data_IF_671303808566
#
_entry.id   IF_671303808566
#
_cell.length_a   1.000
_cell.length_b   1.000
_cell.length_c   1.000
_cell.angle_alpha   90.00
_cell.angle_beta   90.00
_cell.angle_gamma   90.00
#
_symmetry.space_group_name_H-M   'P 1'
#
loop_
_entity.id
_entity.type
_entity.pdbx_description
1 polymer ?
#
# COMPACT_ATOMS: atom_id res chain seq x y z
N UNK A 1 18.50 16.88 -13.80
CA UNK A 1 19.54 16.86 -12.17
C UNK A 1 20.03 17.60 -11.70
N UNK A 2 19.56 18.70 -11.20
CA UNK A 2 19.93 19.22 -9.60
C UNK A 2 19.64 18.75 -8.43
N UNK A 3 20.58 19.24 -7.59
CA UNK A 3 20.54 19.05 -6.28
C UNK A 3 19.09 19.83 -5.54
N UNK A 4 18.35 19.57 -5.05
CA UNK A 4 17.65 19.66 -3.94
C UNK A 4 18.24 20.58 -2.88
N UNK A 5 18.51 21.36 -3.18
CA UNK A 5 19.32 22.63 -1.98
C UNK A 5 17.87 23.72 -1.62
N UNK A 6 18.04 23.83 -0.50
CA UNK A 6 16.62 24.47 0.29
C UNK A 6 17.30 26.22 -0.42
N UNK A 7 16.44 26.46 -1.65
CA UNK A 7 16.14 28.08 -1.22
C UNK A 7 14.58 28.01 -2.07
N UNK A 8 13.43 27.96 -1.66
CA UNK A 8 11.91 27.74 -1.85
C UNK A 8 11.64 29.63 -1.99
N UNK A 9 11.83 29.85 -3.44
CA UNK A 9 11.60 31.19 -3.89
C UNK A 9 10.43 31.95 -3.58
N UNK A 10 10.06 31.82 -2.00
CA UNK A 10 9.12 32.74 -1.48
C UNK A 10 9.19 32.31 -0.10
N UNK A 11 10.50 32.35 0.41
CA UNK A 11 11.29 32.52 2.08
C UNK A 11 12.45 33.12 1.71
N UNK A 12 12.10 34.66 2.21
CA UNK A 12 13.51 34.84 1.91
C UNK A 12 14.04 35.20 3.58
N UNK A 13 15.50 34.66 3.95
CA UNK A 13 15.82 34.71 5.06
C UNK A 13 16.91 35.65 5.52
N UNK A 14 16.77 36.59 6.08
CA UNK A 14 17.47 37.99 6.70
C UNK A 14 18.30 37.26 7.87
N UNK A 15 19.95 37.20 7.36
CA UNK A 15 20.92 37.01 7.93
C UNK A 15 21.31 38.34 8.70
N UNK A 16 20.78 38.72 9.25
CA UNK A 16 21.08 40.75 9.82
C UNK A 16 22.29 40.44 10.78
N UNK A 17 23.44 40.57 11.04
CA UNK A 17 23.91 41.05 11.78
C UNK A 17 24.03 41.91 11.73
N UNK A 18 23.76 42.86 13.14
CA UNK A 18 24.02 44.21 13.40
C UNK A 18 25.26 44.21 13.49
N UNK A 19 26.14 44.30 12.77
CA UNK A 19 27.75 45.26 12.72
C UNK A 19 27.45 46.41 12.87
N UNK A 20 27.52 47.03 14.32
CA UNK A 20 27.97 47.69 14.87
C UNK A 20 29.87 47.90 15.25
N UNK A 21 30.21 48.68 13.88
CA UNK A 21 31.98 48.07 14.26
C UNK A 21 31.79 49.65 15.21
N UNK A 22 32.53 49.02 16.43
CA UNK A 22 33.39 49.96 16.77
C UNK A 22 34.62 49.22 17.80
N UNK A 23 35.83 49.82 17.42
CA UNK A 23 37.40 49.08 17.81
C UNK A 23 37.77 48.77 19.35
N UNK A 24 37.87 47.80 19.54
CA UNK A 24 39.53 47.94 20.01
C UNK A 24 39.91 46.43 20.35
N UNK A 25 41.13 45.76 20.14
CA UNK A 25 41.67 44.48 21.19
C UNK A 25 40.92 43.44 21.22
N UNK A 26 41.38 41.97 20.87
CA UNK A 26 42.77 41.42 21.29
C UNK A 26 42.31 40.29 21.12
N UNK A 27 43.76 39.14 20.61
CA UNK A 27 43.87 38.12 20.02
C UNK A 27 43.09 37.19 20.89
N UNK A 28 42.80 36.21 20.30
CA UNK A 28 43.32 34.61 20.18
C UNK A 28 42.45 33.93 19.28
N UNK A 29 42.87 32.80 19.36
CA UNK A 29 42.94 31.54 17.96
C UNK A 29 41.88 29.97 18.72
N UNK A 30 41.16 29.87 18.42
CA UNK A 30 41.02 28.46 18.43
C UNK A 30 39.95 28.20 16.87
N UNK A 31 40.58 27.29 16.19
CA UNK A 31 39.91 26.15 15.48
C UNK A 31 38.76 25.09 16.02
N UNK A 32 37.44 25.02 15.44
CA UNK A 32 36.56 23.84 15.36
C UNK A 32 35.44 24.11 14.60
N UNK A 33 36.15 24.15 13.80
CA UNK A 33 34.78 23.66 12.28
C UNK A 33 33.62 22.99 12.83
N UNK A 34 32.23 23.58 13.54
CA UNK A 34 31.43 23.92 14.05
C UNK A 34 30.85 23.76 12.52
N UNK A 35 30.20 22.81 11.94
CA UNK A 35 28.62 22.51 10.67
C UNK A 35 27.59 23.16 11.85
N UNK A 36 27.66 24.27 12.46
CA UNK A 36 26.75 25.47 12.74
C UNK A 36 26.34 26.25 11.98
N UNK A 37 25.30 25.83 10.57
CA UNK A 37 24.33 27.16 10.04
C UNK A 37 23.19 27.71 10.91
N UNK A 38 23.86 28.45 10.99
CA UNK A 38 23.04 29.42 11.96
C UNK A 38 21.90 29.21 11.20
N UNK A 39 20.46 28.98 12.14
CA UNK A 39 18.97 28.95 12.05
C UNK A 39 18.82 30.38 11.55
N UNK A 40 18.28 30.84 10.39
CA UNK A 40 17.92 31.91 10.39
C UNK A 40 16.74 32.70 11.38
N UNK A 41 17.04 33.54 11.88
CA UNK A 41 16.14 34.04 13.29
C UNK A 41 14.90 34.42 12.82
N UNK A 42 14.39 35.05 11.48
CA UNK A 42 13.80 35.55 11.00
C UNK A 42 13.33 34.82 9.68
N UNK A 43 12.15 34.62 9.36
CA UNK A 43 11.59 34.22 8.20
C UNK A 43 10.33 34.88 7.62
N UNK A 44 10.56 35.75 6.45
CA UNK A 44 9.71 36.59 5.90
C UNK A 44 8.99 35.56 4.99
N UNK A 45 7.40 35.66 4.78
CA UNK A 45 6.57 35.03 4.11
C UNK A 45 5.84 35.87 2.60
N UNK A 46 5.68 35.27 1.67
CA UNK A 46 5.18 36.34 0.97
C UNK A 46 3.46 35.22 0.24
N UNK A 47 2.26 36.25 0.37
CA UNK A 47 1.41 35.30 0.27
C UNK A 47 1.03 36.01 -1.49
N UNK A 48 1.37 34.59 -2.48
CA UNK A 48 0.91 35.31 -4.08
C UNK A 48 -0.47 34.89 -4.30
N UNK A 49 -1.72 33.72 -3.16
CA UNK A 49 -2.68 33.89 -4.06
C UNK A 49 -4.14 33.90 -3.12
N UNK A 50 -3.72 34.57 -1.66
CA UNK A 50 -4.58 35.14 -0.74
C UNK A 50 -4.92 36.27 0.21
N UNK A 51 -5.19 36.89 0.59
CA UNK A 51 -4.69 37.94 1.44
C UNK A 51 -4.44 37.55 2.71
N UNK A 52 -3.84 38.47 3.66
CA UNK A 52 -3.22 38.28 4.51
C UNK A 52 -4.42 37.76 5.54
N UNK A 53 -5.40 39.06 5.75
CA UNK A 53 -6.62 38.23 6.57
C UNK A 53 -7.55 37.49 6.44
N UNK A 54 -7.53 36.61 4.97
CA UNK A 54 -7.87 35.33 4.66
C UNK A 54 -6.76 34.09 5.07
N UNK A 55 -5.48 34.41 4.69
CA UNK A 55 -4.77 33.16 5.21
C UNK A 55 -4.77 33.02 6.99
N UNK A 56 -4.32 34.52 7.51
CA UNK A 56 -4.92 34.35 9.24
C UNK A 56 -6.25 33.38 10.19
N UNK A 57 -7.19 33.54 9.23
CA UNK A 57 -8.28 33.30 9.36
C UNK A 57 -8.24 31.79 9.54
N UNK A 58 -8.00 31.44 7.96
CA UNK A 58 -7.33 30.03 7.58
C UNK A 58 -6.39 29.16 8.96
N UNK A 59 -5.34 29.92 9.09
CA UNK A 59 -4.43 29.11 9.50
C UNK A 59 -4.62 29.09 11.12
N UNK A 60 -5.59 30.35 11.31
CA UNK A 60 -5.88 30.35 13.41
C UNK A 60 -6.59 29.51 13.67
N UNK A 61 -7.31 28.28 12.80
CA UNK A 61 -8.34 27.25 13.09
C UNK A 61 -7.21 26.04 13.09
N UNK A 62 -6.28 25.98 12.18
CA UNK A 62 -4.71 24.73 12.20
C UNK A 62 -4.26 24.99 13.35
N UNK A 63 -4.35 26.21 13.66
CA UNK A 63 -3.03 26.52 14.73
C UNK A 63 -3.80 26.22 16.14
N UNK A 64 -4.98 26.69 16.51
CA UNK A 64 -6.04 26.31 17.40
C UNK A 64 -6.06 24.82 17.65
N UNK A 65 -6.41 23.72 16.73
CA UNK A 65 -6.53 22.55 16.55
C UNK A 65 -4.96 21.96 16.52
N UNK A 66 -3.64 22.29 16.17
CA UNK A 66 -2.77 21.91 16.79
C UNK A 66 -2.50 21.81 18.53
N UNK A 67 -2.73 22.73 19.11
CA UNK A 67 -2.26 23.42 20.28
C UNK A 67 -3.19 22.63 21.48
N UNK A 68 -4.23 21.90 20.84
CA UNK A 68 -5.43 21.25 21.22
C UNK A 68 -4.38 19.55 21.87
N UNK A 69 -4.47 18.92 22.92
CA UNK A 69 -4.43 18.15 23.65
C UNK A 69 -4.28 16.65 22.55
N UNK A 70 -3.22 16.20 21.72
CA UNK A 70 -3.52 14.85 21.08
C UNK A 70 -3.91 13.59 21.48
N UNK A 71 -4.02 13.72 23.23
CA UNK A 71 -4.83 12.53 23.88
C UNK A 71 -5.84 12.54 23.93
N UNK A 72 -6.81 13.94 23.74
CA UNK A 72 -8.43 14.02 23.66
C UNK A 72 -9.14 14.44 22.67
N UNK A 73 -8.31 14.02 21.59
CA UNK A 73 -9.15 14.22 19.99
C UNK A 73 -9.21 12.78 19.59
N UNK A 74 -10.78 12.26 18.62
CA UNK A 74 -10.21 11.22 18.09
C UNK A 74 -10.01 11.92 16.28
N UNK A 75 -9.81 11.29 15.69
CA UNK A 75 -9.34 11.40 14.50
C UNK A 75 -11.23 12.44 13.30
N UNK A 76 -12.06 11.90 14.05
CA UNK A 76 -13.52 12.42 13.51
C UNK A 76 -13.46 13.34 14.14
N UNK A 77 -13.36 14.27 15.12
CA UNK A 77 -13.25 15.24 15.86
C UNK A 77 -12.22 16.17 15.48
N UNK A 78 -11.01 15.52 15.07
CA UNK A 78 -10.23 16.49 14.32
C UNK A 78 -10.62 16.65 13.03
N UNK A 79 -11.11 15.98 11.83
CA UNK A 79 -11.64 16.37 11.22
C UNK A 79 -12.73 17.15 10.92
N UNK A 80 -13.70 17.36 12.18
CA UNK A 80 -15.13 17.81 12.46
C UNK A 80 -14.16 19.48 12.31
N UNK A 81 -13.36 19.76 13.11
CA UNK A 81 -12.55 20.80 13.53
C UNK A 81 -12.17 21.60 12.28
N UNK A 82 -11.30 20.78 11.59
CA UNK A 82 -10.66 21.15 10.54
C UNK A 82 -11.55 21.38 9.02
N UNK A 83 -12.77 20.80 9.39
CA UNK A 83 -13.76 20.71 8.28
C UNK A 83 -14.24 22.57 7.57
N UNK A 84 -14.49 23.30 8.02
CA UNK A 84 -14.29 24.72 8.09
C UNK A 84 -13.56 25.31 6.96
N UNK A 85 -12.40 24.84 7.29
CA UNK A 85 -11.22 25.79 6.18
C UNK A 85 -10.46 24.32 5.35
N UNK A 86 -10.93 23.41 5.09
CA UNK A 86 -11.04 22.41 3.97
C UNK A 86 -12.09 21.96 3.18
N UNK A 87 -13.32 21.64 3.75
CA UNK A 87 -14.47 21.69 3.04
C UNK A 87 -14.88 22.69 1.24
N UNK A 88 -14.19 24.07 2.20
CA UNK A 88 -14.58 24.83 0.81
C UNK A 88 -13.38 25.38 -0.38
N UNK A 89 -12.62 24.07 -0.05
CA UNK A 89 -11.30 23.72 -1.07
C UNK A 89 -11.85 22.39 -2.10
N UNK A 90 -12.73 21.58 -1.52
CA UNK A 90 -13.01 20.45 -1.91
C UNK A 90 -14.22 20.55 -3.15
N UNK A 91 -13.69 20.96 -4.09
CA UNK A 91 -14.70 21.41 -5.10
C UNK A 91 -15.13 20.63 -6.34
N UNK A 92 -16.18 20.72 -6.79
CA UNK A 92 -16.51 19.71 -7.78
C UNK A 92 -16.49 20.70 -9.13
N UNK A 93 -15.68 21.86 -9.20
CA UNK A 93 -15.81 22.89 -9.79
C UNK A 93 -14.42 22.57 -11.09
N UNK A 94 -14.49 21.85 -11.84
CA UNK A 94 -13.19 21.46 -12.73
C UNK A 94 -13.09 22.42 -13.46
N UNK A 95 -12.01 23.07 -13.91
CA UNK A 95 -11.84 23.86 -14.81
C UNK A 95 -11.32 23.38 -16.22
N UNK A 96 -12.32 23.89 -17.04
CA UNK A 96 -12.01 23.57 -18.55
C UNK A 96 -10.64 23.92 -19.37
N UNK A 97 -10.43 24.90 -19.33
CA UNK A 97 -9.13 25.67 -19.39
C UNK A 97 -7.80 24.91 -19.42
N UNK A 98 -7.86 23.92 -18.74
CA UNK A 98 -7.04 22.15 -18.43
C UNK A 98 -7.28 21.25 -19.20
N UNK A 99 -8.15 20.99 -20.55
CA UNK A 99 -8.50 20.44 -21.72
C UNK A 99 -6.78 20.72 -22.65
N UNK A 100 -6.91 19.11 -22.91
CA UNK A 100 -5.55 19.27 -23.43
C UNK A 100 -6.05 19.40 -25.00
N UNK A 101 -7.13 18.60 -25.43
CA UNK A 101 -7.71 19.60 -27.16
C UNK A 101 -8.83 19.92 -27.02
N UNK A 102 -8.88 20.72 -27.61
CA UNK A 102 -10.65 21.88 -27.81
C UNK A 102 -11.41 20.99 -28.48
N UNK A 103 -11.26 19.61 -29.07
CA UNK A 103 -12.29 19.09 -29.81
C UNK A 103 -13.20 18.13 -28.76
N UNK A 104 -12.49 18.09 -27.29
CA UNK A 104 -12.84 17.20 -26.20
C UNK A 104 -14.34 17.77 -25.94
N UNK A 105 -15.15 17.44 -25.25
CA UNK A 105 -16.48 17.47 -24.19
C UNK A 105 -16.58 17.33 -23.55
N UNK A 106 -16.94 18.12 -22.26
CA UNK A 106 -17.35 17.25 -21.33
C UNK A 106 -18.69 16.82 -20.97
N UNK A 107 -18.33 15.18 -20.30
CA UNK A 107 -19.23 14.14 -20.28
C UNK A 107 -20.25 14.42 -19.41
N UNK A 108 -19.99 15.20 -18.10
CA UNK A 108 -20.70 15.23 -16.99
C UNK A 108 -20.50 17.33 -16.69
N UNK A 109 -21.87 17.42 -16.15
CA UNK A 109 -22.05 19.38 -16.14
C UNK A 109 -21.53 19.32 -15.13
N UNK A 110 -20.94 19.32 -13.76
CA UNK A 110 -20.10 19.50 -13.10
C UNK A 110 -19.38 18.02 -12.70
N UNK A 111 -17.99 18.26 -12.19
CA UNK A 111 -17.09 17.12 -11.78
C UNK A 111 -17.39 16.28 -10.45
N UNK A 112 -17.14 15.12 -10.65
CA UNK A 112 -17.24 14.14 -9.71
C UNK A 112 -16.13 14.35 -8.78
N UNK A 113 -17.11 14.81 -7.47
CA UNK A 113 -15.68 14.69 -6.00
C UNK A 113 -15.53 13.08 -5.82
N UNK A 114 -13.82 12.82 -5.64
CA UNK A 114 -13.78 11.66 -5.39
C UNK A 114 -11.99 12.37 -4.81
N UNK A 115 -11.82 10.92 -4.18
CA UNK A 115 -10.66 11.04 -3.69
C UNK A 115 -9.33 9.89 -4.24
N UNK A 116 -8.03 10.57 -4.67
CA UNK A 116 -7.53 9.29 -5.40
C UNK A 116 -6.31 8.98 -4.17
N UNK A 117 -6.73 7.22 -3.60
CA UNK A 117 -6.06 6.82 -2.96
C UNK A 117 -4.38 6.09 -3.30
N UNK A 118 -3.85 6.67 -2.45
CA UNK A 118 -2.33 5.88 -2.36
C UNK A 118 -2.12 5.14 -1.18
N UNK A 119 -1.18 4.29 -1.16
CA UNK A 119 -0.82 3.39 0.41
C UNK A 119 -0.73 4.70 1.45
N UNK A 120 -1.90 5.11 2.41
CA UNK A 120 -1.46 5.53 3.80
C UNK A 120 -1.80 6.99 3.46
N UNK A 121 -2.45 7.43 2.05
CA UNK A 121 -2.27 8.75 1.90
C UNK A 121 -3.92 8.98 0.78
N UNK A 122 -4.70 10.03 1.31
CA UNK A 122 -5.77 10.21 0.58
C UNK A 122 -5.70 12.12 -0.33
N UNK A 123 -5.66 11.57 -1.58
CA UNK A 123 -5.51 13.37 -1.87
C UNK A 123 -7.10 13.47 -2.90
N UNK A 124 -7.39 14.19 -1.92
CA UNK A 124 -8.95 14.62 -2.62
C UNK A 124 -8.71 15.51 -3.88
N UNK A 125 -10.16 15.59 -4.74
CA UNK A 125 -10.09 15.88 -5.86
C UNK A 125 -11.15 16.23 -6.54
N UNK A 126 -11.39 16.34 -8.05
CA UNK A 126 -12.50 16.28 -8.65
C UNK A 126 -12.11 15.62 -10.31
N UNK A 127 -12.85 14.30 -10.56
CA UNK A 127 -13.02 13.93 -11.61
C UNK A 127 -13.56 14.18 -12.78
N UNK A 128 -13.44 14.36 -13.72
CA UNK A 128 -13.57 14.54 -15.10
C UNK A 128 -14.23 13.46 -16.41
N UNK A 129 -14.65 13.57 -17.03
CA UNK A 129 -14.81 12.20 -18.15
C UNK A 129 -15.38 13.59 -19.30
N UNK A 130 -13.93 13.38 -20.60
CA UNK A 130 -14.19 13.82 -21.62
C UNK A 130 -14.92 13.18 -22.87
N UNK A 131 -15.11 13.10 -24.11
CA UNK A 131 -15.16 12.25 -25.01
C UNK A 131 -14.11 11.48 -25.40
N UNK A 132 -12.34 11.67 -24.62
CA UNK A 132 -11.29 10.88 -25.43
C UNK A 132 -10.16 10.73 -23.67
N UNK A 133 -10.61 11.40 -22.85
CA UNK A 133 -10.19 11.36 -21.60
C UNK A 133 -10.70 11.45 -20.28
N UNK A 134 -10.00 10.84 -19.20
CA UNK A 134 -10.62 10.62 -17.87
C UNK A 134 -9.32 12.05 -17.17
N UNK A 135 -10.03 12.71 -16.76
CA UNK A 135 -8.92 14.34 -15.98
C UNK A 135 -9.21 13.51 -14.51
N UNK A 136 -8.44 14.14 -13.61
CA UNK A 136 -8.15 14.20 -12.08
C UNK A 136 -7.77 15.63 -11.65
N UNK A 137 -8.54 16.49 -11.48
CA UNK A 137 -7.91 17.68 -10.84
C UNK A 137 -7.89 17.66 -9.16
N UNK A 138 -6.38 17.54 -8.86
CA UNK A 138 -6.48 17.70 -7.21
C UNK A 138 -6.94 19.10 -6.53
N UNK A 139 -7.78 18.63 -5.63
CA UNK A 139 -7.89 19.79 -4.89
C UNK A 139 -7.07 20.92 -4.00
N UNK A 140 -7.07 22.55 -4.06
CA UNK A 140 -6.36 23.04 -3.60
C UNK A 140 -6.14 23.44 -2.12
N UNK A 141 -5.87 22.03 -1.07
CA UNK A 141 -5.13 22.02 -0.10
C UNK A 141 -4.22 22.09 0.61
N UNK A 142 -2.75 21.22 0.12
CA UNK A 142 -1.58 21.34 0.07
C UNK A 142 -0.79 21.57 -0.89
N UNK A 143 -1.46 21.92 -2.18
CA UNK A 143 -0.96 20.70 -3.24
C UNK A 143 -1.19 22.03 -4.67
N UNK A 144 -0.98 22.93 -3.87
CA UNK A 144 -1.47 24.59 -4.83
C UNK A 144 -0.99 24.56 -6.82
N UNK A 145 0.46 23.21 -6.64
CA UNK A 145 0.89 23.07 -7.74
C UNK A 145 1.15 22.01 -8.40
N UNK A 146 -0.12 20.75 -7.95
CA UNK A 146 0.13 19.77 -8.24
C UNK A 146 -0.41 19.94 -9.86
N UNK A 147 0.14 18.45 -10.63
CA UNK A 147 -0.72 19.12 -11.98
C UNK A 147 -1.94 18.37 -12.16
N UNK A 148 -2.71 18.57 -12.90
CA UNK A 148 -4.23 17.92 -13.45
C UNK A 148 -3.63 16.70 -14.03
N UNK A 149 -3.98 15.62 -13.84
CA UNK A 149 -3.51 14.25 -13.88
C UNK A 149 -4.74 14.15 -15.32
N UNK A 150 -4.42 13.16 -15.95
CA UNK A 150 -5.33 12.94 -17.20
C UNK A 150 -5.03 11.43 -18.03
N UNK A 151 -5.76 10.65 -18.26
CA UNK A 151 -5.83 9.39 -19.10
C UNK A 151 -6.05 9.29 -20.19
N UNK A 152 -5.74 8.99 -21.57
CA UNK A 152 -6.26 8.52 -22.56
C UNK A 152 -7.16 7.60 -22.44
N UNK A 153 -8.20 7.09 -23.14
CA UNK A 153 -8.83 5.97 -22.97
C UNK A 153 -8.03 5.25 -23.90
N UNK A 154 -7.08 5.21 -24.77
CA UNK A 154 -6.45 4.45 -25.59
C UNK A 154 -5.61 3.77 -24.82
N UNK A 155 -4.56 4.66 -23.80
CA UNK A 155 -3.94 4.02 -22.57
C UNK A 155 -4.76 3.17 -21.45
N UNK A 156 -5.63 3.50 -21.27
CA UNK A 156 -6.47 2.52 -19.86
C UNK A 156 -6.76 1.28 -20.23
N UNK A 157 -6.05 0.14 -19.71
CA UNK A 157 -5.99 -1.18 -19.90
C UNK A 157 -7.28 -1.93 -19.19
N UNK A 158 -7.68 -1.66 -17.88
CA UNK A 158 -8.32 -2.33 -17.40
C UNK A 158 -9.48 -1.47 -16.62
N UNK A 159 -10.70 -1.38 -16.17
CA UNK A 159 -11.45 -0.81 -15.02
C UNK A 159 -11.59 -1.42 -14.16
N UNK A 160 -11.72 -1.44 -12.95
CA UNK A 160 -11.82 -2.42 -11.60
C UNK A 160 -13.19 -1.77 -10.99
N UNK A 161 -14.31 -2.44 -10.68
CA UNK A 161 -15.01 -1.95 -9.28
C UNK A 161 -14.62 -2.41 -8.21
N UNK A 162 -14.50 -1.27 -7.15
CA UNK A 162 -13.34 -1.71 -6.00
C UNK A 162 -14.01 -1.44 -4.38
N UNK A 163 -13.82 -2.20 -3.40
CA UNK A 163 -14.11 -1.89 -2.16
C UNK A 163 -13.10 -0.38 -1.21
N UNK A 164 -13.26 0.28 -1.02
CA UNK A 164 -12.74 1.14 -0.01
C UNK A 164 -13.25 1.12 1.32
N UNK A 165 -12.46 0.76 2.28
CA UNK A 165 -12.87 0.86 3.71
C UNK A 165 -14.11 -0.22 4.05
N UNK A 166 -13.99 -1.55 3.51
CA UNK A 166 -15.20 -2.54 2.86
C UNK A 166 -16.57 -1.80 2.11
N UNK A 167 -16.58 -0.56 1.65
CA UNK A 167 -17.87 -0.11 0.92
C UNK A 167 -17.59 -0.48 -0.20
N UNK A 168 -18.31 -0.06 -1.38
CA UNK A 168 -18.78 -0.64 -2.78
C UNK A 168 -18.67 1.14 -3.35
N UNK A 169 -17.46 1.57 -2.83
CA UNK A 169 -17.26 3.15 -3.42
C UNK A 169 -16.39 3.39 -4.44
N UNK A 170 -15.07 2.37 -4.49
CA UNK A 170 -13.76 2.26 -5.05
C UNK A 170 -13.99 1.67 -6.69
N UNK A 171 -13.25 2.46 -7.39
CA UNK A 171 -12.60 2.43 -8.69
C UNK A 171 -11.53 2.63 -9.08
N UNK A 172 -10.48 1.65 -9.71
CA UNK A 172 -9.22 1.50 -10.32
C UNK A 172 -9.48 1.57 -11.24
N UNK A 173 -8.41 2.25 -12.13
CA UNK A 173 -7.82 2.18 -13.70
C UNK A 173 -6.41 1.57 -13.84
N UNK A 174 -6.24 0.91 -14.75
CA UNK A 174 -5.16 0.15 -14.61
C UNK A 174 -4.71 0.55 -16.21
N UNK A 175 -3.67 1.03 -16.38
CA UNK A 175 -3.04 1.55 -18.16
C UNK A 175 -1.81 0.44 -18.44
N UNK A 176 -1.88 0.45 -19.65
CA UNK A 176 -0.94 -0.33 -20.69
C UNK A 176 0.40 -0.55 -19.83
N UNK A 177 1.03 0.68 -19.46
CA UNK A 177 3.06 0.40 -19.11
C UNK A 177 2.52 0.03 -17.22
N UNK A 178 1.46 -0.55 -16.94
CA UNK A 178 1.22 -1.18 -15.25
C UNK A 178 0.70 -0.57 -14.34
N UNK A 179 1.19 0.95 -14.77
CA UNK A 179 0.38 1.95 -13.75
C UNK A 179 -0.89 2.15 -13.26
N UNK A 180 -1.89 2.03 -12.15
CA UNK A 180 -2.59 2.26 -12.08
C UNK A 180 -3.23 3.03 -10.88
N UNK A 181 -4.50 3.88 -11.06
CA UNK A 181 -4.91 4.67 -10.14
C UNK A 181 -5.96 4.84 -9.60
N UNK A 182 -6.42 4.89 -8.14
CA UNK A 182 -7.24 4.13 -7.42
C UNK A 182 -7.99 5.68 -6.67
N UNK A 183 -9.51 5.74 -6.92
CA UNK A 183 -10.16 6.29 -6.68
C UNK A 183 -11.31 5.79 -5.51
N UNK A 184 -11.56 6.58 -4.63
CA UNK A 184 -13.12 6.53 -3.47
C UNK A 184 -14.08 7.68 -4.04
N UNK A 185 -14.96 7.44 -4.00
CA UNK A 185 -16.50 8.03 -4.09
C UNK A 185 -17.48 8.05 -2.60
N UNK A 186 -17.92 9.27 -2.66
CA UNK A 186 -19.04 9.24 -1.62
C UNK A 186 -20.15 8.53 -1.52
N UNK A 187 -20.49 7.69 -2.78
CA UNK A 187 -21.88 6.85 -2.47
C UNK A 187 -21.40 5.77 -3.47
N UNK A 188 -21.77 4.28 -3.26
CA UNK A 188 -22.05 3.72 -4.64
C UNK A 188 -22.56 4.03 -5.76
N UNK A 189 -23.53 4.90 -5.35
CA UNK A 189 -24.29 4.93 -6.66
C UNK A 189 -23.52 5.94 -7.83
N UNK A 190 -22.87 7.03 -7.04
CA UNK A 190 -21.98 7.92 -7.59
C UNK A 190 -20.88 7.21 -8.64
N UNK A 191 -20.15 6.37 -8.02
CA UNK A 191 -19.35 5.32 -8.44
C UNK A 191 -19.66 4.45 -9.54
N UNK A 192 -21.20 3.76 -9.34
CA UNK A 192 -21.64 3.03 -10.16
C UNK A 192 -21.95 3.89 -11.34
N UNK A 193 -22.66 5.09 -11.30
CA UNK A 193 -22.70 6.14 -12.23
C UNK A 193 -21.98 6.73 -13.56
N UNK A 194 -21.06 6.94 -12.80
CA UNK A 194 -19.24 7.31 -13.50
C UNK A 194 -18.59 5.93 -13.58
N UNK A 195 -18.71 4.69 -13.12
CA UNK A 195 -17.93 3.74 -14.18
C UNK A 195 -19.00 3.48 -15.79
N UNK A 196 -20.65 3.27 -15.30
CA UNK A 196 -21.34 3.37 -16.79
C UNK A 196 -20.71 4.16 -17.56
N UNK A 197 -20.74 5.40 -17.32
CA UNK A 197 -20.65 6.32 -18.23
C UNK A 197 -19.09 6.12 -18.88
N UNK A 198 -18.10 5.83 -18.18
CA UNK A 198 -16.85 5.93 -18.59
C UNK A 198 -16.57 4.42 -19.43
N UNK A 199 -16.99 3.14 -19.10
CA UNK A 199 -16.80 2.32 -20.07
C UNK A 199 -18.32 2.09 -20.98
N UNK A 200 -18.92 2.85 -21.13
CA UNK A 200 -19.98 3.95 -22.22
C UNK A 200 -19.08 4.07 -23.40
N UNK A 201 -17.65 4.70 -23.22
CA UNK A 201 -17.11 5.01 -24.05
C UNK A 201 -16.30 4.04 -25.10
N UNK A 202 -16.71 4.34 -26.31
CA UNK A 202 -16.46 3.47 -27.41
C UNK A 202 -14.76 2.94 -27.39
N UNK A 203 -13.83 3.65 -27.10
CA UNK A 203 -12.51 2.79 -26.66
C UNK A 203 -12.18 2.30 -25.43
N UNK A 204 -13.41 2.04 -24.40
CA UNK A 204 -12.94 1.71 -23.11
C UNK A 204 -14.31 0.60 -22.98
N UNK A 205 -15.10 0.26 -24.15
CA UNK A 205 -16.22 -0.96 -24.17
C UNK A 205 -15.34 -2.38 -23.92
N UNK A 206 -14.05 -2.68 -24.37
CA UNK A 206 -13.23 -3.76 -24.24
C UNK A 206 -12.65 -3.87 -22.72
N UNK A 207 -12.27 -2.60 -21.59
CA UNK A 207 -12.80 -2.45 -20.33
C UNK A 207 -13.52 -3.33 -19.34
N UNK A 208 -14.53 -3.71 -20.05
CA UNK A 208 -15.95 -4.76 -19.22
C UNK A 208 -15.39 -6.00 -18.74
N UNK A 209 -15.52 -6.04 -17.56
CA UNK A 209 -15.24 -7.28 -16.88
C UNK A 209 -15.07 -8.50 -17.04
N UNK A 210 -13.98 -8.81 -16.84
CA UNK A 210 -13.84 -10.60 -17.93
C UNK A 210 -14.52 -11.18 -16.81
N UNK A 211 -15.25 -12.45 -17.83
CA UNK A 211 -15.69 -13.79 -17.00
C UNK A 211 -14.87 -14.58 -16.35
N UNK A 212 -15.14 -14.61 -14.91
CA UNK A 212 -14.37 -15.84 -14.38
C UNK A 212 -14.10 -17.30 -14.71
N UNK A 213 -15.58 -18.11 -15.44
CA UNK A 213 -15.35 -19.01 -16.25
C UNK A 213 -14.52 -19.13 -17.45
N UNK A 214 -14.35 -17.54 -18.20
CA UNK A 214 -13.96 -16.88 -18.97
C UNK A 214 -12.13 -17.94 -18.96
N UNK A 215 -11.80 -16.92 -17.68
CA UNK A 215 -10.22 -16.95 -17.36
C UNK A 215 -10.09 -18.40 -16.72
N UNK A 216 -10.76 -19.27 -16.03
CA UNK A 216 -10.49 -20.11 -15.42
C UNK A 216 -10.50 -21.55 -16.19
N UNK A 217 -10.73 -21.15 -17.50
CA UNK A 217 -10.62 -22.02 -18.47
C UNK A 217 -9.59 -21.74 -19.36
N UNK A 218 -8.78 -20.59 -19.30
CA UNK A 218 -7.68 -20.26 -19.90
C UNK A 218 -6.78 -20.85 -19.46
N UNK A 219 -6.69 -20.78 -17.43
CA UNK A 219 -5.94 -21.09 -17.25
C UNK A 219 -5.58 -22.49 -16.84
N UNK A 220 -7.12 -23.56 -16.85
CA UNK A 220 -6.92 -25.03 -16.96
C UNK A 220 -6.40 -25.74 -18.63
N UNK A 221 -6.50 -24.74 -19.29
CA UNK A 221 -5.86 -24.88 -20.93
C UNK A 221 -4.08 -24.32 -21.28
N UNK A 222 -3.76 -24.08 -19.82
CA UNK A 222 -2.63 -23.48 -19.85
C UNK A 222 -2.31 -22.64 -20.85
N UNK A 223 -3.23 -21.94 -21.09
CA UNK A 223 -3.32 -20.09 -21.83
C UNK A 223 -2.87 -19.04 -21.13
N UNK A 224 -2.92 -19.10 -19.36
CA UNK A 224 -2.32 -18.17 -18.69
C UNK A 224 -1.96 -19.10 -17.61
N UNK A 225 -0.90 -18.43 -17.34
CA UNK A 225 -0.09 -18.90 -16.03
C UNK A 225 -0.28 -18.80 -14.71
N UNK A 226 0.14 -19.75 -13.52
CA UNK A 226 -0.57 -19.42 -12.26
C UNK A 226 -0.60 -18.28 -11.78
N UNK A 227 0.65 -17.28 -11.69
CA UNK A 227 1.13 -16.04 -11.65
C UNK A 227 -0.17 -15.04 -12.45
N UNK A 228 -0.45 -15.24 -13.34
CA UNK A 228 -1.24 -14.12 -13.99
C UNK A 228 -3.09 -14.74 -13.24
N UNK A 229 -3.21 -16.07 -13.10
CA UNK A 229 -4.64 -16.32 -12.84
C UNK A 229 -4.48 -15.71 -11.02
N UNK A 230 -3.76 -15.96 -10.42
CA UNK A 230 -3.65 -15.92 -8.99
C UNK A 230 -3.59 -13.73 -9.33
N UNK A 231 -2.75 -13.42 -10.00
CA UNK A 231 -3.25 -11.81 -10.30
C UNK A 231 -4.92 -11.17 -10.52
N UNK A 232 -5.04 -12.06 -11.60
CA UNK A 232 -7.00 -11.80 -12.19
C UNK A 232 -7.34 -12.42 -10.60
N UNK A 233 -7.49 -13.18 -9.82
CA UNK A 233 -8.02 -13.51 -8.85
C UNK A 233 -7.73 -12.44 -7.84
N UNK A 234 -6.75 -12.28 -7.48
CA UNK A 234 -6.90 -11.03 -6.24
C UNK A 234 -7.33 -9.46 -6.84
N UNK A 235 -7.27 -9.35 -8.25
CA UNK A 235 -8.08 -7.88 -8.87
C UNK A 235 -9.80 -8.69 -8.68
N UNK A 236 -9.96 -9.46 -9.46
CA UNK A 236 -11.19 -10.22 -8.88
C UNK A 236 -12.03 -9.75 -8.01
N UNK A 237 -11.57 -10.37 -6.89
CA UNK A 237 -12.06 -10.27 -5.39
C UNK A 237 -11.89 -8.80 -4.67
N UNK A 238 -11.28 -7.78 -5.45
CA UNK A 238 -10.72 -6.44 -5.03
C UNK A 238 -9.68 -5.77 -4.44
N UNK A 239 -8.96 -6.57 -4.51
CA UNK A 239 -7.61 -6.10 -4.08
C UNK A 239 -6.64 -5.10 -4.77
N UNK A 240 -5.85 -5.23 -4.43
CA UNK A 240 -5.26 -3.57 -4.94
C UNK A 240 -3.74 -3.45 -4.42
N UNK A 241 -2.79 -2.94 -4.91
CA UNK A 241 -1.12 -2.62 -4.49
C UNK A 241 -1.55 -1.05 -3.68
N UNK A 242 -2.47 -0.02 -4.45
CA UNK A 242 -2.92 1.40 -4.03
C UNK A 242 -3.23 1.16 -2.45
N UNK A 243 -3.81 0.03 -2.51
CA UNK A 243 -4.48 0.32 -0.33
C UNK A 243 -3.98 -1.05 -0.11
N UNK A 244 -2.83 -1.03 1.20
CA UNK A 244 -2.19 -1.72 1.70
C UNK A 244 -3.25 -2.97 2.62
N UNK A 245 -4.56 -2.20 3.33
CA UNK A 245 -5.24 -2.90 3.74
C UNK A 245 -5.86 -4.00 3.09
N UNK A 246 -5.93 -4.01 1.89
CA UNK A 246 -6.49 -4.81 0.70
C UNK A 246 -5.57 -5.60 -0.09
N UNK A 247 -4.32 -5.70 -0.01
CA UNK A 247 -2.58 -5.73 -1.41
C UNK A 247 -3.21 -7.06 -1.33
N UNK A 248 -2.65 -7.42 -2.52
CA UNK A 248 -2.97 -8.65 -3.14
C UNK A 248 -2.05 -9.74 -2.26
N UNK A 249 -2.34 -11.27 -2.66
CA UNK A 249 -2.43 -12.26 -1.73
C UNK A 249 -1.73 -13.61 -2.69
N UNK A 250 -0.73 -13.87 -2.44
CA UNK A 250 0.15 -15.31 -2.79
C UNK A 250 0.49 -16.40 -1.91
N UNK A 251 0.53 -17.04 -2.30
CA UNK A 251 1.17 -18.48 -1.43
C UNK A 251 2.25 -18.49 -1.12
N UNK A 252 2.40 -19.07 0.08
CA UNK A 252 3.88 -19.41 0.27
C UNK A 252 3.94 -20.94 -0.66
N UNK A 253 5.37 -21.26 -1.56
CA UNK A 253 5.14 -22.36 -2.62
C UNK A 253 6.02 -23.06 -2.07
N UNK A 254 7.20 -22.60 -1.69
CA UNK A 254 8.64 -23.59 -1.25
C UNK A 254 8.31 -23.70 0.43
N UNK A 255 8.98 -24.73 0.98
CA UNK A 255 9.18 -25.15 2.31
C UNK A 255 10.53 -25.17 2.62
N UNK A 256 11.86 -25.40 1.84
CA UNK A 256 13.01 -25.33 1.86
C UNK A 256 13.82 -24.35 2.02
N UNK A 257 14.14 -23.80 2.39
CA UNK A 257 14.77 -22.31 2.59
C UNK A 257 16.49 -22.43 3.22
N UNK A 258 17.07 -23.61 3.35
CA UNK A 258 18.33 -24.25 4.27
C UNK A 258 19.56 -25.55 3.35
N UNK A 259 18.55 -26.28 2.12
CA UNK A 259 19.38 -26.41 0.86
C UNK A 259 20.46 -25.47 0.17
N UNK A 260 21.36 -26.12 -0.39
CA UNK A 260 22.83 -25.71 -1.00
C UNK A 260 22.14 -25.37 -2.79
N UNK A 261 21.18 -26.35 -2.68
CA UNK A 261 20.15 -26.45 -4.30
C UNK A 261 19.29 -26.81 -4.37
N UNK A 262 17.89 -26.58 -5.08
CA UNK A 262 16.91 -26.52 -5.25
C UNK A 262 16.64 -27.34 -5.88
N UNK A 263 15.80 -28.42 -5.58
CA UNK A 263 15.48 -29.52 -6.68
C UNK A 263 13.86 -29.36 -6.78
N UNK A 264 13.29 -28.85 -8.07
CA UNK A 264 11.69 -28.76 -8.02
C UNK A 264 11.12 -29.97 -8.27
N UNK A 265 11.65 -30.56 -8.56
CA UNK A 265 11.37 -32.37 -9.11
C UNK A 265 10.52 -32.97 -7.61
N UNK A 266 11.69 -32.45 -6.39
CA UNK A 266 11.42 -33.32 -5.12
C UNK A 266 10.15 -32.29 -4.53
N UNK A 267 8.92 -33.20 -4.25
CA UNK A 267 7.92 -32.69 -3.44
C UNK A 267 8.02 -32.01 -2.46
N UNK A 268 9.10 -32.67 -1.62
CA UNK A 268 9.48 -32.41 0.17
C UNK A 268 9.81 -30.76 -0.15
N UNK A 269 10.34 -29.99 -1.05
CA UNK A 269 10.64 -28.49 -1.37
C UNK A 269 9.15 -28.06 -0.98
N UNK A 270 7.83 -28.22 -1.55
CA UNK A 270 6.82 -27.39 -1.67
C UNK A 270 6.12 -27.75 -0.20
N UNK A 271 5.41 -26.76 0.09
CA UNK A 271 4.47 -26.36 1.31
C UNK A 271 3.03 -27.14 0.55
N UNK A 272 2.54 -27.81 1.59
CA UNK A 272 1.26 -28.06 1.67
C UNK A 272 -0.38 -27.36 1.31
N UNK A 273 -0.19 -27.39 -0.22
CA UNK A 273 -1.24 -25.97 -0.31
C UNK A 273 -2.56 -26.56 0.25
N UNK A 274 -3.26 -27.73 0.47
CA UNK A 274 -4.40 -28.00 1.20
C UNK A 274 -4.41 -27.37 2.36
N UNK A 275 -3.72 -26.86 2.74
CA UNK A 275 -3.44 -26.80 4.50
C UNK A 275 -3.56 -24.90 4.59
N UNK A 276 -4.01 -23.94 5.35
CA UNK A 276 -3.57 -22.59 6.23
C UNK A 276 -1.76 -22.32 6.51
N UNK A 277 -1.56 -21.81 6.28
CA UNK A 277 -0.27 -21.73 7.25
C UNK A 277 -0.21 -21.79 8.61
N UNK A 278 -1.34 -21.49 9.59
CA UNK A 278 -1.05 -21.98 10.59
C UNK A 278 -1.46 -23.57 11.37
N UNK A 279 -1.88 -24.42 9.99
CA UNK A 279 -2.01 -25.72 10.42
C UNK A 279 -0.80 -26.48 9.56
N UNK A 280 0.35 -25.72 9.30
CA UNK A 280 1.00 -26.59 8.89
C UNK A 280 1.86 -27.50 10.06
N UNK A 281 2.07 -26.58 11.09
CA UNK A 281 2.83 -27.63 12.17
C UNK A 281 1.42 -27.78 13.14
N UNK A 282 1.67 -29.42 13.12
CA UNK A 282 0.74 -29.93 14.01
C UNK A 282 0.53 -29.57 15.54
N UNK A 283 1.37 -29.44 15.85
CA UNK A 283 1.42 -28.96 17.62
C UNK A 283 0.80 -27.47 17.72
N UNK A 284 1.25 -26.94 16.58
CA UNK A 284 0.51 -25.46 16.73
C UNK A 284 -0.88 -25.13 16.57
N UNK A 285 -0.86 -26.27 15.54
CA UNK A 285 -2.82 -26.42 14.92
C UNK A 285 -3.59 -26.70 16.17
N UNK A 286 -2.84 -28.00 17.09
CA UNK A 286 -3.58 -28.35 18.36
C UNK A 286 -3.81 -27.41 19.25
N UNK A 287 -3.22 -26.38 19.78
CA UNK A 287 -3.18 -25.09 20.23
C UNK A 287 -4.19 -23.99 20.11
N UNK A 288 -4.37 -24.04 18.70
CA UNK A 288 -5.49 -23.22 18.32
C UNK A 288 -6.41 -23.93 18.37
N UNK A 289 -6.82 -25.24 17.95
CA UNK A 289 -7.59 -25.87 18.36
C UNK A 289 -8.63 -25.54 19.61
N UNK A 290 -7.46 -26.41 20.42
CA UNK A 290 -8.44 -26.25 22.16
C UNK A 290 -8.29 -24.50 22.48
N UNK A 291 -7.57 -23.47 21.66
CA UNK A 291 -8.00 -22.33 22.41
C UNK A 291 -9.35 -21.56 21.50
N UNK A 292 -9.78 -22.09 20.46
CA UNK A 292 -10.78 -22.48 19.57
C UNK A 292 -12.25 -23.17 20.20
N UNK A 293 -12.02 -24.28 20.72
CA UNK A 293 -12.75 -24.25 22.42
C UNK A 293 -13.34 -23.97 22.75
N UNK A 294 -12.32 -23.32 23.72
CA UNK A 294 -12.70 -22.88 24.52
C UNK A 294 -13.00 -20.99 24.57
N UNK A 295 -13.78 -21.23 23.88
CA UNK A 295 -14.21 -19.17 23.33
C UNK A 295 -15.63 -19.65 23.69
N UNK A 296 -15.99 -18.23 24.15
CA UNK A 296 -17.27 -18.53 24.31
C UNK A 296 -18.51 -18.68 23.19
N UNK A 297 -19.71 -18.82 22.82
CA UNK A 297 -20.34 -19.10 21.87
C UNK A 297 -21.33 -18.06 22.28
N UNK A 298 -22.26 -17.64 21.06
CA UNK A 298 -23.27 -16.48 20.92
C UNK A 298 -23.61 -15.36 21.48
N UNK A 299 -22.22 -14.99 22.09
CA UNK A 299 -22.14 -13.43 22.76
C UNK A 299 -22.36 -12.42 21.70
N UNK A 300 -22.26 -12.70 19.97
CA UNK A 300 -21.80 -11.52 19.04
C UNK A 300 -22.75 -10.77 19.46
N UNK A 301 -23.72 -10.81 19.52
CA UNK A 301 -25.09 -9.61 20.13
C UNK A 301 -24.31 -8.18 21.54
N UNK A 302 -23.82 -8.90 22.39
CA UNK A 302 -22.15 -7.77 22.72
C UNK A 302 -21.37 -7.71 22.48
N UNK A 303 -20.89 -7.98 21.00
CA UNK A 303 -20.03 -7.33 20.47
C UNK A 303 -18.64 -8.32 20.30
N UNK A 304 -18.61 -8.98 20.92
CA UNK A 304 -17.69 -10.52 20.98
C UNK A 304 -17.81 -10.74 19.76
N UNK A 305 -16.44 -11.43 18.76
CA UNK A 305 -16.22 -12.02 17.68
C UNK A 305 -16.38 -13.61 17.84
N UNK A 306 -17.23 -14.47 16.94
CA UNK A 306 -17.67 -15.93 16.95
C UNK A 306 -16.17 -16.43 17.29
N UNK A 307 -15.93 -17.55 17.72
CA UNK A 307 -14.71 -17.95 17.76
C UNK A 307 -14.10 -18.39 16.77
N UNK A 308 -12.98 -17.99 16.68
CA UNK A 308 -11.69 -17.83 15.79
C UNK A 308 -10.29 -18.75 15.69
N UNK A 309 -9.80 -19.44 14.88
CA UNK A 309 -8.33 -20.35 15.57
C UNK A 309 -7.74 -19.19 15.23
N UNK A 310 -7.29 -18.12 14.06
CA UNK A 310 -6.29 -17.26 13.90
C UNK A 310 -7.20 -15.46 14.24
N UNK A 311 -6.04 -15.14 15.47
CA UNK A 311 -6.08 -14.02 15.64
C UNK A 311 -5.37 -13.05 15.46
N UNK A 312 -4.88 -13.14 14.11
CA UNK A 312 -3.90 -12.20 13.09
C UNK A 312 -4.68 -12.88 11.65
N UNK A 313 -4.61 -11.87 10.49
CA UNK A 313 -5.09 -12.12 9.25
C UNK A 313 -3.70 -12.40 8.19
N UNK A 314 -4.08 -13.63 7.27
CA UNK A 314 -2.87 -13.63 6.56
C UNK A 314 -1.75 -12.58 5.96
N UNK A 315 -2.96 -11.12 5.36
CA UNK A 315 -2.49 -10.49 4.99
C UNK A 315 -3.17 -9.18 5.68
N UNK A 316 -2.03 -8.27 5.99
CA UNK A 316 -1.93 -7.15 6.75
C UNK A 316 -1.27 -6.12 6.30
N UNK A 317 -1.52 -4.89 6.34
CA UNK A 317 -0.27 -4.09 6.16
C UNK A 317 0.85 -3.68 6.92
N UNK A 318 0.64 -4.52 7.80
CA UNK A 318 1.89 -4.65 8.53
C UNK A 318 2.84 -5.11 7.75
N UNK A 319 2.19 -6.74 7.35
CA UNK A 319 2.80 -7.68 6.54
C UNK A 319 3.47 -7.04 4.86
N UNK A 320 2.58 -6.33 4.58
CA UNK A 320 3.36 -6.11 3.33
C UNK A 320 4.51 -5.02 3.61
N UNK A 321 4.35 -3.88 4.51
CA UNK A 321 5.62 -3.26 4.70
C UNK A 321 6.66 -3.74 5.43
N UNK A 322 6.28 -5.17 6.10
CA UNK A 322 7.57 -5.55 6.50
C UNK A 322 8.47 -6.17 5.37
N UNK A 323 7.62 -6.50 4.37
CA UNK A 323 8.55 -7.00 3.27
C UNK A 323 9.06 -6.00 2.19
N UNK A 324 8.43 -4.64 2.40
CA UNK A 324 8.61 -3.59 1.36
C UNK A 324 9.25 -2.75 2.01
N UNK A 325 10.06 -2.45 3.29
CA UNK A 325 10.62 -1.69 4.34
C UNK A 325 11.66 -1.07 3.57
N UNK A 326 12.34 -1.82 2.41
CA UNK A 326 13.41 -1.29 1.94
C UNK A 326 13.53 -0.19 0.60
N UNK A 327 12.14 -1.46 -0.29
CA UNK A 327 11.58 -0.16 -1.09
C UNK A 327 10.69 0.98 -1.40
N UNK A 328 9.60 0.74 0.08
CA UNK A 328 8.94 2.21 0.17
C UNK A 328 9.17 2.76 1.67
N UNK A 329 10.52 2.93 1.84
CA UNK A 329 10.60 3.29 3.76
C UNK A 329 9.50 4.28 4.51
N UNK A 330 9.27 5.01 3.30
CA UNK A 330 8.24 6.20 3.62
C UNK A 330 6.88 5.46 4.38
N UNK A 331 6.74 4.81 4.01
CA UNK A 331 4.82 4.27 4.67
C UNK A 331 5.21 3.86 5.47
N UNK A 332 6.61 2.81 5.82
CA UNK A 332 6.83 2.41 7.45
C UNK A 332 7.07 3.44 8.48
N UNK A 333 7.56 4.18 7.81
CA UNK A 333 7.34 5.59 8.67
C UNK A 333 6.37 6.08 9.14
N UNK A 334 5.68 6.39 7.82
CA UNK A 334 4.24 6.89 8.20
C UNK A 334 3.69 6.14 9.17
N UNK A 335 3.41 4.82 9.48
CA UNK A 335 3.09 3.72 10.05
C UNK A 335 3.44 4.14 11.67
N UNK A 336 4.59 4.15 11.42
CA UNK A 336 5.40 4.00 12.59
C UNK A 336 5.70 5.09 13.66
N UNK A 337 5.28 6.61 12.86
CA UNK A 337 5.08 7.97 13.31
C UNK A 337 6.62 8.25 13.63
N UNK A 338 7.56 8.33 12.34
CA UNK A 338 8.75 8.54 12.06
C UNK A 338 9.72 7.84 12.17
N UNK A 339 9.88 6.52 12.77
CA UNK A 339 10.56 5.50 13.00
C UNK A 339 10.60 4.66 12.13
N UNK A 340 11.44 3.59 12.24
CA UNK A 340 11.54 2.29 11.87
C UNK A 340 11.18 1.26 13.01
N UNK A 341 10.39 0.07 12.39
CA UNK A 341 10.39 -0.39 13.50
C UNK A 341 11.23 -1.85 14.60
N UNK A 342 11.17 -2.17 15.49
CA UNK A 342 12.47 -2.45 15.99
C UNK A 342 13.32 -3.16 15.45
N UNK A 343 14.51 -3.53 15.64
CA UNK A 343 15.51 -4.41 14.02
C UNK A 343 15.33 -5.67 14.32
N UNK A 344 14.81 -6.60 15.60
CA UNK A 344 14.21 -7.88 15.34
C UNK A 344 12.46 -8.22 15.21
N UNK A 345 12.37 -7.10 14.30
CA UNK A 345 11.00 -7.57 13.89
C UNK A 345 10.80 -7.12 12.52
N UNK A 346 11.92 -6.46 11.91
CA UNK A 346 12.15 -6.45 10.59
C UNK A 346 12.45 -7.29 9.70
N UNK A 347 12.29 -7.25 8.36
CA UNK A 347 12.39 -8.20 8.12
C UNK A 347 13.96 -8.76 7.26
N UNK A 348 14.58 -9.28 8.37
CA UNK A 348 16.02 -9.30 7.82
C UNK A 348 16.13 -11.41 6.80
N UNK A 349 15.00 -12.54 6.73
CA UNK A 349 15.98 -13.33 6.69
C UNK A 349 14.77 -14.39 5.90
N UNK A 350 14.81 -14.64 4.65
CA UNK A 350 13.74 -15.63 4.14
C UNK A 350 13.05 -16.87 4.77
N UNK A 351 14.65 -17.55 5.26
CA UNK A 351 14.35 -18.57 5.88
C UNK A 351 13.44 -18.21 8.18
N UNK A 352 13.90 -17.35 8.49
CA UNK A 352 13.72 -16.86 8.97
C UNK A 352 12.27 -16.39 9.56
N UNK A 353 11.47 -15.94 8.56
CA UNK A 353 10.77 -15.47 8.26
C UNK A 353 9.45 -16.77 8.26
N UNK A 354 9.99 -17.50 7.49
CA UNK A 354 9.30 -18.74 6.82
C UNK A 354 9.03 -19.80 8.53
N UNK A 355 10.20 -19.89 9.04
CA UNK A 355 10.21 -20.40 10.42
C UNK A 355 9.67 -19.85 11.30
N UNK A 356 9.03 -18.48 11.71
CA UNK A 356 8.59 -17.51 12.35
C UNK A 356 6.83 -17.86 11.92
N UNK A 357 6.89 -17.93 10.40
CA UNK A 357 5.52 -18.23 10.04
C UNK A 357 4.23 -19.40 10.60
N UNK A 358 5.62 -20.47 10.95
CA UNK A 358 5.38 -21.73 10.99
C UNK A 358 5.36 -22.15 12.30
N UNK A 359 5.91 -21.37 13.26
CA UNK A 359 6.54 -21.72 14.76
C UNK A 359 5.72 -20.31 15.69
N UNK A 360 5.72 -19.88 15.65
CA UNK A 360 4.98 -18.81 15.95
C UNK A 360 3.35 -18.16 16.19
N UNK A 361 2.54 -18.36 17.64
CA UNK A 361 0.99 -18.20 16.91
C UNK A 361 0.54 -16.60 16.61
N UNK A 362 1.65 -16.18 16.56
CA UNK A 362 0.81 -14.85 15.95
C UNK A 362 1.20 -14.46 14.50
N UNK A 363 2.09 -15.25 13.98
CA UNK A 363 2.52 -15.12 12.84
C UNK A 363 2.31 -16.94 11.81
N UNK A 364 0.83 -15.94 10.87
CA UNK A 364 0.19 -16.57 9.97
C UNK A 364 -0.14 -15.88 8.46
N UNK A 365 1.35 -15.54 8.16
CA UNK A 365 1.52 -14.52 6.98
C UNK A 365 1.65 -15.20 6.02
N UNK A 366 0.85 -14.82 4.68
CA UNK A 366 1.05 -15.03 3.37
C UNK A 366 2.12 -14.33 2.61
N UNK A 367 2.32 -14.92 1.75
CA UNK A 367 3.22 -14.21 0.68
C UNK A 367 2.67 -12.51 -0.55
N UNK A 368 3.05 -11.68 -0.85
CA UNK A 368 2.66 -11.33 -1.68
C UNK A 368 3.22 -11.33 -3.07
N UNK A 369 2.65 -10.68 -4.25
CA UNK A 369 3.28 -10.64 -6.02
C UNK A 369 4.78 -10.88 -6.42
N UNK A 370 5.29 -9.72 -5.08
CA UNK A 370 6.97 -9.18 -5.64
C UNK A 370 7.78 -10.57 -5.08
N UNK A 371 7.61 -11.78 -5.22
CA UNK A 371 8.29 -12.56 -4.49
C UNK A 371 7.89 -13.28 -6.03
N UNK A 372 7.58 -13.11 -6.71
CA UNK A 372 7.18 -13.77 -7.75
C UNK A 372 7.10 -13.28 -9.21
N UNK A 373 7.20 -12.11 -9.07
CA UNK A 373 7.35 -11.29 -10.36
C UNK A 373 8.52 -10.95 -10.42
N UNK A 374 8.87 -11.00 -11.41
CA UNK A 374 10.61 -10.91 -12.33
C UNK A 374 10.48 -9.91 -13.27
N UNK A 375 9.20 -9.07 -13.10
CA UNK A 375 9.52 -7.90 -13.64
C UNK A 375 9.45 -6.65 -12.59
N UNK A 376 9.53 -6.82 -11.58
CA UNK A 376 9.68 -6.18 -10.61
C UNK A 376 11.03 -6.40 -9.99
N UNK A 377 11.71 -5.16 -9.94
CA UNK A 377 13.10 -5.46 -9.44
C UNK A 377 13.43 -6.03 -7.87
N UNK A 378 14.13 -7.08 -7.83
CA UNK A 378 13.83 -7.86 -6.55
C UNK A 378 14.82 -7.11 -6.02
N UNK A 379 16.30 -6.51 -6.22
CA UNK A 379 17.07 -5.56 -5.87
C UNK A 379 16.25 -4.84 -5.24
N UNK A 380 15.34 -3.63 -5.75
CA UNK A 380 15.49 -2.64 -4.61
C UNK A 380 14.20 -3.06 -3.94
N UNK A 381 13.88 -4.29 -2.82
CA UNK A 381 13.12 -4.56 -2.25
C UNK A 381 14.01 -5.39 -0.94
N UNK A 382 14.66 -6.28 -1.36
CA UNK A 382 15.40 -7.44 -0.47
C UNK A 382 16.91 -6.27 -0.52
N UNK A 383 17.38 -5.76 -1.24
CA UNK A 383 18.60 -5.00 -1.12
C UNK A 383 18.37 -3.41 -0.12
N UNK A 384 19.25 -3.18 0.65
CA UNK A 384 19.16 -1.99 1.23
C UNK A 384 19.88 -1.08 -0.02
N UNK A 385 19.70 -0.56 -1.04
CA UNK A 385 19.97 -0.10 -2.07
C UNK A 385 20.20 1.59 -1.52
N UNK A 386 19.08 1.80 -1.11
CA UNK A 386 19.10 3.17 -0.30
C UNK A 386 19.87 3.48 1.15
N UNK A 387 20.49 2.68 1.54
CA UNK A 387 21.31 2.74 3.13
C UNK A 387 20.78 2.96 3.84
N UNK A 388 19.51 2.29 4.19
CA UNK A 388 18.72 3.20 5.32
C UNK A 388 19.58 2.37 6.77
N UNK A 389 18.96 3.62 7.79
CA UNK A 389 19.10 2.75 9.17
C UNK A 389 18.44 2.26 9.67
N UNK A 390 18.70 0.93 9.81
CA UNK A 390 17.25 -0.38 9.96
C UNK A 390 17.87 -0.98 11.40
N UNK A 391 18.63 -0.14 11.94
CA UNK A 391 19.10 -0.40 13.68
C UNK A 391 20.29 -2.04 13.66
N UNK A 392 20.45 -2.32 14.82
CA UNK A 392 21.00 -3.43 15.15
C UNK A 392 19.88 -4.32 16.02
N UNK A 393 20.18 -5.45 15.77
CA UNK A 393 19.16 -7.01 16.63
C UNK A 393 20.06 -6.81 17.73
N UNK A 394 18.92 -7.54 18.55
CA UNK A 394 19.67 -7.75 20.07
C UNK A 394 20.91 -9.08 19.97
N UNK A 395 21.08 -9.59 18.71
CA UNK A 395 22.37 -10.11 18.69
C UNK A 395 23.69 -9.41 18.28
N UNK A 396 23.38 -7.87 17.97
CA UNK A 396 24.16 -6.51 17.86
C UNK A 396 24.45 -7.08 16.03
N UNK A 397 23.82 -7.58 15.15
CA UNK A 397 23.93 -7.97 14.41
C UNK A 397 23.19 -7.04 13.45
N UNK A 398 23.63 -6.38 12.37
CA UNK A 398 23.67 -5.22 11.50
C UNK A 398 21.95 -5.01 10.45
N UNK A 399 21.01 -4.78 11.01
CA UNK A 399 19.95 -4.99 9.56
C UNK A 399 19.96 -3.96 8.10
N UNK A 400 20.39 -4.94 7.15
CA UNK A 400 21.23 -4.38 6.11
C UNK A 400 19.64 -5.62 4.83
N UNK A 401 21.11 -5.65 4.25
CA UNK A 401 20.29 -6.96 2.92
C UNK A 401 19.28 -8.13 3.54
N UNK A 402 18.29 -8.14 2.93
CA UNK A 402 17.35 -9.77 3.71
C UNK A 402 18.61 -11.09 2.79
N UNK A 403 18.35 -11.93 4.05
CA UNK A 403 19.45 -13.06 3.88
C UNK A 403 18.60 -13.92 3.08
N UNK A 404 18.92 -14.03 1.92
CA UNK A 404 18.29 -15.26 0.92
C UNK A 404 18.97 -16.90 1.34
N UNK A 405 18.04 -17.33 0.92
CA UNK A 405 18.44 -18.76 0.99
C UNK A 405 19.14 -19.65 0.39
N UNK A 406 20.37 -20.00 0.86
CA UNK A 406 21.70 -20.98 0.16
C UNK A 406 21.43 -21.07 -1.30
N UNK A 407 20.69 -21.97 -1.84
CA UNK A 407 20.12 -21.93 -3.41
C UNK A 407 19.93 -20.37 -4.13
N UNK A 408 20.05 -19.65 -3.42
CA UNK A 408 19.84 -18.37 -4.15
C UNK A 408 21.25 -17.46 -4.35
N UNK A 409 22.42 -18.28 -3.74
CA UNK A 409 23.79 -17.92 -3.99
C UNK A 409 23.65 -16.32 -4.02
N UNK A 410 22.97 -15.46 -3.03
CA UNK A 410 23.14 -14.42 -2.66
C UNK A 410 22.44 -13.01 -3.77
N UNK A 411 22.00 -13.82 -5.09
CA UNK A 411 21.35 -13.16 -6.07
C UNK A 411 19.75 -12.82 -5.86
N UNK A 412 19.45 -11.72 -5.78
CA UNK A 412 17.97 -11.60 -5.29
C UNK A 412 16.65 -11.71 -6.94
N UNK A 413 17.54 -11.78 -7.55
CA UNK A 413 16.89 -11.82 -8.88
C UNK A 413 16.54 -13.59 -9.38
N UNK A 414 17.65 -14.57 -9.01
CA UNK A 414 17.63 -15.99 -9.10
C UNK A 414 16.66 -16.48 -8.05
N UNK A 415 16.57 -15.77 -6.78
CA UNK A 415 16.25 -15.80 -5.57
C UNK A 415 14.14 -15.89 -6.11
N UNK A 416 14.06 -14.55 -7.05
CA UNK A 416 12.82 -14.32 -7.46
C UNK A 416 11.93 -15.31 -8.70
N UNK A 417 13.21 -15.62 -9.69
CA UNK A 417 13.40 -16.95 -10.54
C UNK A 417 12.86 -17.75 -9.89
N UNK A 418 13.57 -18.46 -9.01
CA UNK A 418 12.98 -19.56 -8.32
C UNK A 418 11.77 -19.52 -7.93
N UNK A 419 11.73 -18.73 -7.21
CA UNK A 419 9.73 -18.82 -6.71
C UNK A 419 9.23 -18.63 -8.03
N UNK A 420 9.36 -17.82 -8.79
CA UNK A 420 8.23 -18.34 -9.98
C UNK A 420 8.28 -19.23 -10.76
N UNK A 421 9.18 -19.79 -10.98
CA UNK A 421 9.58 -21.32 -11.61
C UNK A 421 9.02 -22.67 -10.67
N UNK A 422 9.42 -22.42 -9.63
CA UNK A 422 8.34 -23.12 -8.25
C UNK A 422 7.18 -23.15 -8.26
N UNK A 423 6.28 -21.55 -8.77
CA UNK A 423 4.63 -21.71 -8.67
C UNK A 423 4.53 -21.96 -10.01
N UNK A 424 5.27 -21.89 -11.16
CA UNK A 424 5.02 -22.15 -12.32
C UNK A 424 4.89 -23.96 -12.64
N UNK A 425 5.28 -24.56 -11.55
CA UNK A 425 5.36 -25.80 -11.62
C UNK A 425 3.97 -26.97 -11.41
N UNK A 426 4.10 -28.32 -12.33
CA UNK A 426 3.36 -29.07 -12.58
C UNK A 426 3.20 -29.48 -11.51
N UNK A 427 3.99 -29.18 -9.98
CA UNK A 427 3.06 -29.89 -8.57
C UNK A 427 2.65 -28.89 -8.25
N UNK A 428 2.48 -27.38 -8.66
CA UNK A 428 1.52 -26.14 -8.02
C UNK A 428 0.44 -26.26 -8.99
N UNK A 429 0.79 -26.23 -10.22
CA UNK A 429 -0.63 -26.20 -10.95
C UNK A 429 -1.28 -27.66 -10.47
N UNK A 430 -1.13 -28.72 -10.46
CA UNK A 430 -2.20 -29.59 -10.01
C UNK A 430 -2.72 -29.11 -8.96
N UNK A 431 -2.42 -28.54 -7.54
CA UNK A 431 -3.02 -28.53 -6.36
C UNK A 431 -2.96 -26.57 -5.98
N UNK A 432 -2.59 -26.10 -6.45
CA UNK A 432 -3.07 -24.24 -6.35
C UNK A 432 -4.82 -24.06 -5.90
N UNK A 433 -5.22 -25.12 -6.75
CA UNK A 433 -6.73 -24.86 -6.80
C UNK A 433 -7.46 -24.85 -5.46
N UNK A 434 -6.68 -25.91 -4.36
CA UNK A 434 -6.43 -26.20 -2.76
C UNK A 434 -6.63 -25.12 -2.48
N UNK A 435 -5.45 -23.92 -2.66
CA UNK A 435 -5.19 -23.21 -1.86
C UNK A 435 -5.71 -21.57 -1.91
N UNK A 436 -6.87 -21.51 -3.25
CA UNK A 436 -7.81 -20.83 -3.85
C UNK A 436 -8.97 -21.11 -3.16
N UNK A 437 -9.54 -22.29 -2.88
CA UNK A 437 -10.59 -23.00 -2.08
C UNK A 437 -10.16 -21.85 -0.43
N UNK A 438 -9.27 -21.79 -0.10
CA UNK A 438 -9.12 -21.26 1.18
C UNK A 438 -8.95 -19.56 1.26
N UNK A 439 -8.83 -19.48 0.20
CA UNK A 439 -8.77 -17.90 0.41
C UNK A 439 -9.43 -17.04 -0.28
N UNK A 440 -10.08 -17.27 -1.69
CA UNK A 440 -10.67 -16.64 -2.42
C UNK A 440 -12.21 -17.43 -3.22
N UNK A 441 -12.52 -19.04 -2.08
CA UNK A 441 -13.33 -20.19 -2.61
C UNK A 441 -14.34 -20.62 -1.31
N UNK A 442 -14.61 -21.72 -1.28
CA UNK A 442 -15.63 -22.12 -0.61
C UNK A 442 -14.92 -22.21 1.27
N UNK A 443 -14.21 -22.49 1.18
CA UNK A 443 -13.15 -22.71 2.18
C UNK A 443 -12.66 -21.54 3.04
N UNK A 444 -13.18 -20.28 2.61
CA UNK A 444 -12.48 -18.99 3.43
C UNK A 444 -14.30 -19.09 4.56
N UNK A 445 -14.79 -19.31 4.64
CA UNK A 445 -15.71 -19.05 5.63
C UNK A 445 -16.88 -20.04 5.70
N UNK A 446 -18.38 -20.39 6.72
CA UNK A 446 -18.93 -21.40 7.02
C UNK A 446 -18.44 -22.63 7.97
N UNK A 447 -19.09 -23.85 7.87
CA UNK A 447 -18.71 -24.80 8.01
C UNK A 447 -17.31 -25.30 7.81
N UNK A 448 -17.05 -24.92 6.36
CA UNK A 448 -15.82 -25.79 5.60
C UNK A 448 -14.62 -25.01 5.80
N UNK A 449 -14.70 -24.01 6.17
CA UNK A 449 -13.71 -23.23 7.12
C UNK A 449 -13.33 -23.81 8.82
N UNK A 450 -14.13 -24.28 9.28
CA UNK A 450 -13.92 -24.74 10.38
C UNK A 450 -12.81 -26.28 9.88
N UNK A 451 -13.62 -27.16 9.23
CA UNK A 451 -12.97 -28.10 8.81
C UNK A 451 -11.43 -27.99 8.32
N UNK A 452 -11.25 -27.20 7.24
CA UNK A 452 -9.91 -26.94 6.95
C UNK A 452 -9.16 -26.02 7.38
N UNK A 453 -9.35 -26.35 8.79
CA UNK A 453 -8.64 -24.86 9.75
C UNK A 453 -8.70 -23.89 9.56
N UNK A 454 -9.46 -22.73 8.72
CA UNK A 454 -9.01 -21.37 8.08
C UNK A 454 -9.84 -20.74 8.72
N UNK A 455 -10.36 -20.39 10.57
CA UNK A 455 -11.49 -19.52 10.74
C UNK A 455 -10.18 -18.44 11.26
N UNK A 456 -10.32 -17.35 10.89
CA UNK A 456 -9.75 -16.17 10.86
C UNK A 456 -10.63 -14.89 11.67
N UNK A 457 -10.47 -14.02 13.04
CA UNK A 457 -11.40 -13.39 13.60
C UNK A 457 -11.68 -12.06 12.80
N UNK A 458 -11.45 -11.25 11.75
CA UNK A 458 -11.62 -10.87 10.42
C UNK A 458 -12.79 -11.64 9.40
N UNK A 459 -12.93 -12.33 9.21
CA UNK A 459 -14.01 -13.00 8.67
C UNK A 459 -15.31 -12.95 9.01
N UNK A 460 -16.03 -11.76 8.43
CA UNK A 460 -17.32 -11.29 8.54
C UNK A 460 -17.75 -10.46 7.13
#
# INVERSE_FOLDING_TARGET
MRERGIDHPYIYKDTVDDLEVSNSNDLQSSSSSSFDREMPTKFIFTLQHVTYEAFLASIHVIYEVSNLPRRMLTKAEEETLLAPVLAPRLTDKFDPSLLIDFRERLLLETGCVADRIEPLLKFPGCLMLTTLRLYFQPSPLNNVFDPVLNWEYTNIDQVYKRRYLLQQIGLEIYLRNGDSFFFSFRSQQERDDFYSLMVGQPELQRCRRKDLQYMLRKWQRRELSNFDYLQFLNHASGRTRNDLTQYPVFPWILSDYTSLELNLGDPKVYRDLTKPIGAINEERLEYFKARYEMMPRGEEAEGMPPPFLYGTHYSTPGYVLYFLVRKVPEYMLCLQSGKFDAPDRLFQSIKGTWDGCVSNHTDVKELIPEFFDDTFPADEWLQNIKHLDLGMTQNFDRVDDVELPPWAQNDSMEFVRKNRAALESDYVSERLHHWIDLIFGYKQQGEEAVNANNCTCFSK
#
